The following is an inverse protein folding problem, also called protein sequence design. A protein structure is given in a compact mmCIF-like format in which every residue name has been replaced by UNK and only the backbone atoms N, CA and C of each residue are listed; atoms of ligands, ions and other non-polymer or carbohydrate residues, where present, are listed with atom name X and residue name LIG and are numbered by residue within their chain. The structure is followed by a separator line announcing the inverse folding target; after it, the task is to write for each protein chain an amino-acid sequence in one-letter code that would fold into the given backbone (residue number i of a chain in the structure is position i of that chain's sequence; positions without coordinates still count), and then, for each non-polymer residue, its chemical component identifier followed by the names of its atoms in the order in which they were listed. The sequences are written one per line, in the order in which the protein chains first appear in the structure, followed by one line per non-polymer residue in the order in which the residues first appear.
data_IF_836643983863
#
_entry.id   IF_836643983863
#
_cell.length_a   1.000
_cell.length_b   1.000
_cell.length_c   1.000
_cell.angle_alpha   90.00
_cell.angle_beta   90.00
_cell.angle_gamma   90.00
#
_symmetry.space_group_name_H-M   'P 1'
#
loop_
_entity.id
_entity.type
_entity.pdbx_description
1 polymer ?
#
# COMPACT_ATOMS: atom_id res chain seq x y z
N UNK A 1 7.47 4.62 -17.77
CA UNK A 1 6.55 4.93 -17.19
C UNK A 1 6.30 6.24 -16.38
N UNK A 2 5.70 7.49 -17.19
CA UNK A 2 5.60 8.68 -16.42
C UNK A 2 5.84 8.71 -14.80
N UNK A 3 6.46 9.33 -14.25
CA UNK A 3 6.59 9.78 -12.88
C UNK A 3 5.27 9.82 -12.48
N UNK A 4 4.79 9.27 -11.47
CA UNK A 4 3.65 9.51 -10.82
C UNK A 4 3.99 10.20 -9.45
N UNK A 5 3.17 11.47 -9.22
CA UNK A 5 3.39 12.39 -8.19
C UNK A 5 2.04 12.82 -7.85
N UNK A 6 2.05 12.49 -6.47
CA UNK A 6 0.87 12.51 -5.10
C UNK A 6 0.73 13.80 -5.31
N UNK A 7 1.46 15.02 -5.54
CA UNK A 7 0.99 16.64 -5.83
C UNK A 7 0.25 16.82 -6.39
N UNK A 8 0.55 16.31 -7.93
CA UNK A 8 0.35 16.53 -8.66
C UNK A 8 -1.48 16.08 -9.09
N UNK A 9 -1.50 14.50 -8.35
CA UNK A 9 -2.37 14.21 -8.53
C UNK A 9 -3.83 14.34 -8.04
N UNK A 10 -3.58 14.63 -6.60
CA UNK A 10 -4.08 15.08 -5.47
C UNK A 10 -5.04 16.75 -5.68
N UNK A 11 -3.32 17.43 -6.05
CA UNK A 11 -4.06 18.73 -6.15
C UNK A 11 -3.65 19.92 -4.67
N UNK A 12 -2.64 18.76 -3.94
CA UNK A 12 -3.02 18.90 -2.23
C UNK A 12 -1.66 19.53 -2.27
N UNK A 13 -1.46 20.04 -0.69
CA UNK A 13 -0.66 20.64 -0.11
C UNK A 13 -0.03 19.29 0.92
N UNK A 14 1.13 19.15 0.48
CA UNK A 14 1.70 17.30 1.13
C UNK A 14 1.79 17.05 2.04
N UNK A 15 1.48 18.21 3.26
CA UNK A 15 1.69 18.66 4.44
C UNK A 15 0.00 18.19 4.96
N UNK A 16 -0.76 18.12 4.40
CA UNK A 16 -2.30 17.84 4.93
C UNK A 16 -2.76 16.58 4.32
N UNK A 17 -1.86 15.52 3.66
CA UNK A 17 -2.04 14.31 3.00
C UNK A 17 -2.98 13.17 4.55
N UNK A 18 -1.44 13.30 5.67
CA UNK A 18 -2.15 12.08 6.33
C UNK A 18 -3.41 12.39 7.72
N UNK A 19 -4.63 13.74 6.93
CA UNK A 19 -5.17 14.29 8.03
C UNK A 19 -6.61 13.89 6.58
N UNK A 20 -6.32 14.26 5.57
CA UNK A 20 -7.45 13.84 4.68
C UNK A 20 -7.37 12.48 3.92
N UNK A 21 -6.27 11.79 3.98
CA UNK A 21 -6.22 10.14 4.13
C UNK A 21 -7.51 9.60 4.62
N UNK A 22 -7.72 9.82 6.00
CA UNK A 22 -8.28 9.02 6.72
C UNK A 22 -9.89 9.39 6.83
N UNK A 23 -9.96 10.99 5.73
CA UNK A 23 -11.37 10.60 5.70
C UNK A 23 -12.30 10.60 4.10
N UNK A 24 -10.91 10.16 3.47
CA UNK A 24 -11.24 9.26 2.37
C UNK A 24 -11.00 7.99 1.87
N UNK A 25 -10.56 7.51 3.38
CA UNK A 25 -10.23 5.77 3.12
C UNK A 25 -10.73 5.46 4.06
N UNK A 26 -11.94 4.51 3.95
CA UNK A 26 -12.82 3.48 5.12
C UNK A 26 -11.66 3.06 6.16
N UNK A 27 -11.72 2.86 7.03
CA UNK A 27 -10.91 2.11 8.26
C UNK A 27 -9.32 1.80 8.03
N UNK A 28 -8.79 3.23 7.86
CA UNK A 28 -7.25 3.51 6.72
C UNK A 28 -6.33 3.13 8.35
N UNK A 29 -6.62 3.18 9.29
CA UNK A 29 -5.68 3.36 10.65
C UNK A 29 -5.88 1.45 10.94
N UNK A 30 -6.78 0.61 10.90
CA UNK A 30 -6.82 -0.52 11.04
C UNK A 30 -6.31 -1.38 10.01
N UNK A 31 -6.44 -0.82 8.82
CA UNK A 31 -5.40 -1.20 7.64
C UNK A 31 -4.09 -1.46 8.06
N UNK A 32 -3.87 -0.08 8.45
CA UNK A 32 -2.28 -0.08 8.49
C UNK A 32 -1.63 -1.11 10.06
N UNK A 33 -2.62 -1.39 11.05
CA UNK A 33 -2.50 -2.32 12.34
C UNK A 33 -2.74 -3.39 11.40
N UNK A 34 -3.23 -3.70 10.61
CA UNK A 34 -3.72 -5.37 9.71
C UNK A 34 -1.75 -5.57 9.88
N UNK A 35 -1.19 -4.90 8.59
CA UNK A 35 -0.01 -4.69 8.05
C UNK A 35 0.99 -5.05 9.37
N UNK A 36 0.66 -4.07 10.41
CA UNK A 36 2.14 -4.22 11.35
C UNK A 36 1.87 -5.26 12.43
N UNK A 37 0.66 -6.05 12.64
CA UNK A 37 0.48 -7.24 13.06
C UNK A 37 1.12 -7.99 12.55
N UNK A 38 0.51 -8.47 10.84
CA UNK A 38 1.89 -9.35 9.88
C UNK A 38 3.06 -9.21 10.50
N UNK A 39 3.90 -8.31 10.35
CA UNK A 39 4.98 -8.12 10.32
C UNK A 39 5.70 -8.15 11.71
N UNK A 40 5.63 -7.79 12.69
CA UNK A 40 5.45 -8.14 14.49
C UNK A 40 5.65 -9.86 14.65
N UNK A 41 5.05 -10.30 13.93
CA UNK A 41 5.48 -12.41 13.69
C UNK A 41 6.60 -12.42 13.27
N UNK A 42 7.19 -11.82 12.67
CA UNK A 42 8.75 -11.95 12.21
C UNK A 42 9.78 -11.31 13.47
N UNK A 43 11.02 -11.98 13.47
CA UNK A 43 11.81 -11.91 14.28
C UNK A 43 12.84 -10.46 13.52
N UNK A 44 13.32 -9.55 14.56
CA UNK A 44 14.27 -8.75 13.73
C UNK A 44 14.52 -8.09 11.77
N UNK A 45 13.10 -8.13 11.51
CA UNK A 45 12.98 -8.23 10.19
C UNK A 45 13.57 -6.95 9.43
N UNK A 46 14.17 -7.08 8.50
CA UNK A 46 14.34 -5.84 7.09
C UNK A 46 12.95 -6.47 6.34
N UNK A 47 12.21 -5.12 6.10
CA UNK A 47 11.13 -4.59 5.48
C UNK A 47 11.31 -3.51 4.54
N UNK A 48 10.99 -3.44 3.15
CA UNK A 48 10.91 -2.66 2.29
C UNK A 48 9.74 -1.83 2.19
N UNK A 49 9.39 -0.72 2.28
CA UNK A 49 7.79 0.11 2.37
C UNK A 49 7.42 0.09 0.79
N UNK A 50 7.06 0.01 -0.23
CA UNK A 50 6.82 0.24 -1.28
C UNK A 50 6.02 1.44 -1.45
N UNK A 51 6.21 2.87 -2.12
CA UNK A 51 5.34 3.00 -2.19
C UNK A 51 5.33 4.02 -0.70
N UNK A 52 6.30 4.40 0.22
CA UNK A 52 5.87 4.68 1.15
C UNK A 52 5.11 6.40 1.65
N UNK A 53 4.94 6.82 0.58
CA UNK A 53 4.55 8.18 0.67
C UNK A 53 4.87 9.18 1.78
N UNK A 54 4.23 9.37 2.53
CA UNK A 54 4.46 10.34 3.44
C UNK A 54 5.47 8.93 5.15
N UNK A 55 5.62 7.93 4.86
CA UNK A 55 5.92 7.19 6.12
C UNK A 55 5.53 6.51 6.95
N UNK A 56 3.83 6.35 6.87
CA UNK A 56 2.61 6.41 7.64
C UNK A 56 2.77 5.01 7.72
N UNK A 57 3.12 3.89 7.23
CA UNK A 57 3.37 2.74 7.13
C UNK A 57 4.86 1.98 7.95
N UNK A 58 5.60 3.02 7.19
CA UNK A 58 6.88 2.35 7.47
C UNK A 58 7.55 2.96 8.71
N UNK A 59 7.02 4.35 8.96
CA UNK A 59 6.84 4.55 10.85
C UNK A 59 6.23 3.94 12.00
N UNK A 60 4.64 3.53 11.50
CA UNK A 60 3.69 2.69 12.51
C UNK A 60 4.41 1.40 12.65
N UNK A 61 5.31 0.98 11.86
CA UNK A 61 6.19 -0.19 11.69
C UNK A 61 6.99 -0.19 12.69
N UNK A 62 7.88 0.67 12.53
CA UNK A 62 9.10 0.94 13.53
C UNK A 62 8.79 1.46 14.60
N UNK A 63 7.77 1.78 15.44
CA UNK A 63 7.11 1.94 16.60
C UNK A 63 6.76 1.15 17.14
N UNK A 64 6.11 0.21 16.43
CA UNK A 64 5.81 -1.24 17.33
C UNK A 64 6.23 -2.50 17.06
N UNK A 65 7.33 -2.71 15.92
CA UNK A 65 8.75 -3.62 15.72
C UNK A 65 9.54 -3.17 16.50
N UNK A 66 10.45 -3.25 17.33
CA UNK A 66 11.30 -2.24 17.94
C UNK A 66 12.53 -2.90 16.93
N UNK A 67 12.62 -4.19 16.83
CA UNK A 67 14.25 -4.69 16.00
C UNK A 67 13.71 -4.58 14.74
N UNK A 68 12.89 -4.31 13.97
CA UNK A 68 12.33 -3.79 12.19
C UNK A 68 13.35 -2.75 12.30
N UNK A 69 13.41 -2.88 10.94
CA UNK A 69 14.91 -1.83 9.76
C UNK A 69 13.97 -1.78 8.48
N UNK A 70 13.07 -0.58 8.23
CA UNK A 70 12.42 -0.39 7.17
C UNK A 70 13.24 0.63 6.30
N UNK A 71 13.40 0.04 4.88
CA UNK A 71 13.34 0.79 3.84
C UNK A 71 12.17 1.56 3.07
N UNK A 72 12.11 2.40 3.64
CA UNK A 72 10.50 3.49 2.94
C UNK A 72 11.22 3.96 1.50
N UNK A 73 10.85 3.11 0.06
CA UNK A 73 11.35 3.42 -0.81
C UNK A 73 9.85 4.16 -1.71
N UNK A 74 9.84 5.49 -1.78
CA UNK A 74 9.20 6.22 -2.63
C UNK A 74 9.99 6.95 -4.07
N UNK A 75 8.66 7.10 -4.87
CA UNK A 75 9.57 8.37 -6.56
C UNK A 75 9.64 9.15 -6.47
N UNK A 76 8.41 9.89 -5.21
CA UNK A 76 8.54 11.42 -5.36
C UNK A 76 9.26 11.86 -4.10
N UNK A 77 9.77 12.63 -4.17
CA UNK A 77 11.00 13.52 -3.24
C UNK A 77 10.13 14.38 -2.36
N UNK A 78 9.04 14.76 -2.92
CA UNK A 78 8.61 15.71 -1.73
C UNK A 78 7.24 15.12 -0.47
N UNK A 79 7.77 13.06 -1.12
CA UNK A 79 6.51 12.80 -0.06
C UNK A 79 8.39 11.96 0.72
N UNK A 80 9.08 11.68 0.25
CA UNK A 80 9.91 10.91 0.58
C UNK A 80 10.66 11.97 1.58
N UNK A 81 10.30 13.49 1.57
CA UNK A 81 11.01 14.25 2.46
C UNK A 81 10.05 14.63 3.50
N UNK A 82 8.91 14.13 3.57
CA UNK A 82 7.93 13.94 5.10
C UNK A 82 7.78 12.27 5.54
N UNK A 83 8.74 11.16 4.67
CA UNK A 83 8.73 10.42 5.17
C UNK A 83 10.17 10.35 6.29
N UNK A 84 11.09 11.22 5.75
CA UNK A 84 12.16 11.01 6.13
C UNK A 84 12.27 12.26 7.93
N UNK A 85 11.63 13.20 7.85
CA UNK A 85 11.05 13.67 8.95
C UNK A 85 10.39 13.20 9.95
N UNK A 86 9.53 12.18 9.28
CA UNK A 86 8.61 11.41 10.36
C UNK A 86 9.46 10.56 10.87
N UNK A 87 10.47 9.70 10.31
CA UNK A 87 10.89 8.45 10.69
C UNK A 87 12.54 9.24 11.48
N UNK A 88 12.54 10.30 11.66
CA UNK A 88 14.08 10.72 11.59
C UNK A 88 14.53 10.25 13.00
N UNK A 89 13.92 10.07 14.63
CA UNK A 89 13.86 9.63 15.47
C UNK A 89 14.15 8.12 15.74
N UNK A 90 13.79 7.92 14.55
CA UNK A 90 14.49 6.10 14.69
C UNK A 90 16.03 5.75 14.30
N UNK A 91 16.65 6.88 13.61
CA UNK A 91 17.54 6.41 13.60
C UNK A 91 18.56 5.36 12.39
N UNK A 92 19.73 4.78 12.40
CA UNK A 92 19.92 3.55 11.91
C UNK A 92 18.85 3.06 11.53
N UNK A 93 17.36 2.38 12.21
CA UNK A 93 16.48 1.59 11.61
C UNK A 93 15.68 2.04 10.47
N UNK A 94 15.62 3.60 10.15
CA UNK A 94 15.14 3.91 9.01
C UNK A 94 15.82 4.38 7.64
N UNK A 95 15.79 3.60 6.79
CA UNK A 95 16.28 4.51 5.44
C UNK A 95 15.62 4.64 4.37
N UNK A 96 14.95 5.94 4.15
CA UNK A 96 14.37 6.64 3.62
C UNK A 96 15.45 6.67 2.07
N UNK A 97 15.06 5.94 0.68
CA UNK A 97 15.01 5.27 0.07
C UNK A 97 14.66 5.74 -1.31
N UNK A 98 14.99 6.91 -2.28
CA UNK A 98 14.17 7.34 -3.48
C UNK A 98 14.08 6.01 -4.44
N UNK A 99 13.40 5.33 -5.03
CA UNK A 99 13.46 4.34 -5.74
C UNK A 99 11.86 4.19 -6.81
N UNK A 100 11.29 3.43 -7.68
CA UNK A 100 10.54 2.96 -8.24
C UNK A 100 10.07 1.37 -7.98
N UNK A 101 8.89 1.15 -8.25
CA UNK A 101 8.51 -0.47 -8.18
C UNK A 101 9.49 -1.25 -9.22
N UNK A 102 9.68 -0.12 -10.52
CA UNK A 102 10.90 -1.42 -10.78
C UNK A 102 12.03 -1.87 -11.01
N UNK A 103 13.04 -0.78 -9.61
CA UNK A 103 14.29 -1.03 -9.21
C UNK A 103 14.45 -2.32 -8.37
N UNK A 104 15.20 -3.30 -8.35
CA UNK A 104 15.78 -4.12 -7.72
C UNK A 104 15.45 -3.95 -6.18
N UNK A 105 15.17 -5.10 -5.58
CA UNK A 105 14.85 -5.00 -4.00
C UNK A 105 15.75 -6.02 -3.18
N UNK A 106 16.39 -5.32 -2.52
CA UNK A 106 17.03 -6.33 -1.12
C UNK A 106 16.97 -7.27 -1.07
N UNK A 107 17.46 -8.42 -0.66
CA UNK A 107 17.22 -9.73 0.33
C UNK A 107 16.42 -9.21 1.75
N UNK A 108 14.95 -9.47 1.79
CA UNK A 108 14.29 -8.78 3.06
C UNK A 108 13.63 -9.73 3.43
N UNK A 109 12.73 -9.69 4.65
CA UNK A 109 12.30 -10.48 5.25
C UNK A 109 10.68 -9.99 5.06
N UNK A 110 10.48 -8.66 5.06
CA UNK A 110 8.91 -8.63 4.07
C UNK A 110 9.06 -7.43 3.58
N UNK A 111 8.11 -7.52 2.38
CA UNK A 111 7.45 -6.37 1.69
C UNK A 111 6.59 -6.00 1.79
N UNK A 112 5.97 -4.16 1.94
CA UNK A 112 4.50 -3.89 2.59
C UNK A 112 4.33 -2.96 1.83
N UNK A 113 3.46 -2.56 1.48
CA UNK A 113 2.60 -1.38 0.66
C UNK A 113 1.20 -1.03 1.29
N UNK A 114 0.87 0.33 1.02
CA UNK A 114 -0.12 1.14 1.37
C UNK A 114 -0.34 2.24 0.49
N UNK A 115 -1.85 1.74 -0.30
CA UNK A 115 -2.29 2.70 -1.19
C UNK A 115 -1.83 3.49 -2.14
N UNK A 116 -0.43 2.24 -2.94
CA UNK A 116 0.64 2.27 -3.74
C UNK A 116 0.13 1.45 -5.31
N UNK A 117 -0.12 0.29 -5.05
CA UNK A 117 0.66 -0.84 -6.21
C UNK A 117 -1.03 -0.48 -7.14
N UNK A 118 -1.70 0.20 -6.64
CA UNK A 118 -3.04 0.23 -7.62
C UNK A 118 -2.63 1.63 -8.63
N UNK A 119 -1.77 2.10 -8.39
CA UNK A 119 -0.28 3.20 -9.26
C UNK A 119 0.27 2.01 -10.38
N UNK A 120 -0.40 0.96 -10.43
CA UNK A 120 0.53 0.07 -11.49
C UNK A 120 -0.96 -0.70 -12.06
N UNK A 121 -1.21 -0.11 -13.84
CA UNK A 121 -2.01 -0.26 -14.71
C UNK A 121 -2.27 -1.68 -14.83
N UNK A 122 -1.04 -1.96 -15.33
CA UNK A 122 -0.67 -3.09 -16.20
C UNK A 122 -0.93 -4.41 -15.91
N UNK A 123 -1.51 -5.29 -16.08
CA UNK A 123 -1.56 -6.66 -15.01
C UNK A 123 0.20 -7.31 -15.25
N UNK A 124 0.68 -6.94 -15.90
CA UNK A 124 1.79 -7.79 -16.74
C UNK A 124 2.93 -6.96 -15.39
N UNK A 125 2.67 -5.87 -15.67
CA UNK A 125 3.69 -4.92 -14.43
C UNK A 125 3.70 -5.34 -13.31
N UNK A 126 2.87 -5.75 -13.14
CA UNK A 126 2.38 -5.86 -11.44
C UNK A 126 2.88 -7.15 -11.08
N UNK A 127 2.30 -8.20 -12.30
CA UNK A 127 2.65 -9.47 -11.59
C UNK A 127 4.63 -9.69 -11.74
N UNK A 128 4.93 -8.74 -12.72
CA UNK A 128 6.84 -9.00 -12.77
C UNK A 128 7.38 -8.32 -11.39
N UNK A 129 6.38 -7.18 -10.84
CA UNK A 129 6.62 -6.64 -9.65
C UNK A 129 6.84 -7.86 -8.85
N UNK A 130 5.50 -8.85 -8.70
CA UNK A 130 5.25 -9.46 -7.77
C UNK A 130 6.11 -10.72 -7.69
N UNK A 131 6.75 -10.99 -9.26
CA UNK A 131 7.92 -11.84 -9.09
C UNK A 131 9.02 -10.97 -8.07
N UNK A 132 9.62 -9.82 -8.72
CA UNK A 132 10.86 -9.63 -7.92
C UNK A 132 10.48 -10.10 -6.61
N UNK A 133 9.59 -9.29 -5.98
CA UNK A 133 9.12 -9.75 -3.95
C UNK A 133 9.81 -10.81 -3.95
N UNK A 134 8.91 -11.97 -4.60
CA UNK A 134 8.88 -13.55 -4.20
C UNK A 134 10.39 -13.68 -4.07
N UNK A 135 11.38 -13.34 -5.27
CA UNK A 135 13.17 -13.59 -5.13
C UNK A 135 13.59 -12.41 -4.40
N UNK A 136 13.14 -11.70 -3.97
CA UNK A 136 13.84 -10.64 -3.02
C UNK A 136 13.52 -11.39 -1.39
N UNK A 137 12.26 -12.11 -1.32
CA UNK A 137 12.00 -12.39 0.29
C UNK A 137 12.88 -13.48 0.58
N UNK A 138 13.00 -13.20 1.81
CA UNK A 138 13.84 -14.91 2.40
C UNK A 138 12.99 -15.82 2.82
N UNK A 139 13.06 -17.16 2.78
CA UNK A 139 12.38 -17.97 3.21
C UNK A 139 11.41 -17.85 4.62
N UNK A 140 10.29 -18.19 4.34
CA UNK A 140 9.32 -17.36 5.53
C UNK A 140 9.13 -15.68 5.81
N UNK A 141 9.73 -15.05 4.88
CA UNK A 141 8.88 -13.74 4.68
C UNK A 141 7.61 -13.58 4.21
N UNK A 142 7.91 -12.44 4.42
CA UNK A 142 6.16 -12.04 3.86
C UNK A 142 5.99 -10.98 2.79
N UNK A 143 4.88 -10.86 1.96
CA UNK A 143 4.11 -9.39 1.24
C UNK A 143 3.06 -9.51 2.19
N UNK A 144 2.91 -7.92 2.16
CA UNK A 144 1.80 -7.78 2.74
C UNK A 144 1.13 -6.46 1.99
N UNK A 145 0.05 -6.21 1.14
CA UNK A 145 -0.47 -5.08 0.25
C UNK A 145 -1.63 -4.91 1.04
N UNK A 146 -1.93 -3.51 1.58
CA UNK A 146 -3.16 -2.59 2.18
C UNK A 146 -3.73 -1.76 1.24
N UNK A 147 -4.38 -2.08 -0.03
CA UNK A 147 -4.92 -1.35 -1.00
C UNK A 147 -6.27 -1.44 -1.70
N UNK A 148 -7.26 -0.76 -1.86
CA UNK A 148 -8.27 -1.14 -2.19
C UNK A 148 -7.96 -1.85 -3.61
N UNK A 149 -9.59 -2.68 -3.30
CA UNK A 149 -10.12 -3.86 -4.29
C UNK A 149 -11.51 -4.23 -4.41
N UNK A 150 -11.92 -3.17 -5.70
CA UNK A 150 -13.05 -3.15 -6.47
C UNK A 150 -12.85 -3.87 -7.87
N UNK A 151 -14.20 -4.75 -7.91
CA UNK A 151 -14.85 -5.10 -9.11
C UNK A 151 -14.90 -3.78 -9.90
N UNK A 152 -14.31 -3.89 -11.69
CA UNK A 152 -14.75 -3.60 -12.77
C UNK A 152 -16.00 -2.21 -13.06
N UNK A 153 -16.91 -3.24 -12.93
CA UNK A 153 -18.28 -3.01 -12.76
C UNK A 153 -19.39 -3.76 -12.42
N UNK A 154 -20.63 -3.31 -12.02
CA UNK A 154 -21.76 -4.60 -11.20
C UNK A 154 -22.35 -4.17 -10.33
N UNK A 155 -23.38 -4.75 -10.03
CA UNK A 155 -23.70 -4.60 -8.34
C UNK A 155 -22.99 -4.64 -6.90
N UNK A 156 -21.73 -5.31 -7.22
CA UNK A 156 -20.93 -5.65 -5.74
C UNK A 156 -19.49 -4.14 -6.33
N UNK A 157 -19.73 -3.90 -7.66
CA UNK A 157 -19.15 -2.38 -7.79
C UNK A 157 -19.78 -1.12 -6.79
N UNK A 158 -21.21 -1.08 -7.36
CA UNK A 158 -21.78 -0.07 -7.25
C UNK A 158 -22.21 0.26 -5.57
N UNK A 159 -22.26 -1.06 -4.98
CA UNK A 159 -22.66 -0.97 -3.54
C UNK A 159 -21.22 -0.65 -2.76
N UNK A 160 -19.97 -1.19 -3.27
CA UNK A 160 -18.83 -0.97 -2.19
C UNK A 160 -18.56 0.79 -2.94
N UNK A 161 -18.46 1.47 -3.74
CA UNK A 161 -18.73 2.61 -4.35
C UNK A 161 -19.61 3.89 -2.78
N UNK A 162 -20.89 3.15 -3.03
CA UNK A 162 -21.99 3.94 -1.68
C UNK A 162 -21.50 3.46 -0.72
N UNK A 163 -20.92 2.80 -0.28
CA UNK A 163 -20.11 2.41 1.14
C UNK A 163 -18.56 3.34 1.27
N UNK A 164 -18.06 3.57 0.66
CA UNK A 164 -17.49 4.70 0.44
C UNK A 164 -17.52 5.76 0.18
N UNK A 165 -18.62 6.25 -0.45
CA UNK A 165 -18.81 7.92 -0.25
C UNK A 165 -19.83 7.76 0.77
N UNK A 166 -20.44 6.59 1.71
CA UNK A 166 -20.98 7.07 2.91
C UNK A 166 -20.02 7.03 3.79
N UNK A 167 -19.09 6.48 3.82
CA UNK A 167 -17.64 6.84 4.97
C UNK A 167 -17.45 8.50 4.83
N UNK A 168 -17.47 8.58 4.02
CA UNK A 168 -17.21 10.30 3.72
C UNK A 168 -18.08 11.38 4.09
N UNK A 169 -19.07 10.97 3.95
CA UNK A 169 -20.21 11.60 4.63
C UNK A 169 -19.75 12.42 6.30
N UNK A 170 -19.71 11.83 7.09
CA UNK A 170 -19.64 12.42 8.57
C UNK A 170 -18.09 13.17 8.48
N UNK A 171 -17.73 13.22 7.48
CA UNK A 171 -16.07 14.01 7.17
C UNK A 171 -16.73 15.25 6.86
N UNK A 172 -17.88 15.63 6.41
CA UNK A 172 -18.24 16.97 5.36
C UNK A 172 -18.09 16.69 3.93
N UNK A 173 -17.68 15.88 3.40
CA UNK A 173 -17.92 15.43 2.06
C UNK A 173 -19.11 14.43 1.57
N UNK A 174 -19.84 15.83 0.80
CA UNK A 174 -21.04 15.14 -0.01
C UNK A 174 -20.73 14.05 -0.73
N UNK A 175 -22.41 13.56 -1.10
CA UNK A 175 -21.61 12.28 -2.66
C UNK A 175 -21.40 12.96 -3.88
N UNK A 176 -21.84 14.24 -3.71
CA UNK A 176 -21.36 14.76 -5.23
C UNK A 176 -19.51 14.90 -5.47
N UNK A 177 -19.41 15.24 -4.09
CA UNK A 177 -18.13 16.05 -3.73
C UNK A 177 -17.54 14.88 -3.70
N UNK A 178 -17.81 13.19 -3.27
CA UNK A 178 -16.92 11.70 -3.26
C UNK A 178 -17.17 11.07 -4.15
N UNK A 179 -18.33 11.71 -5.42
CA UNK A 179 -18.34 10.98 -6.74
C UNK A 179 -17.52 11.88 -8.07
N UNK A 180 -16.77 13.11 -7.62
CA UNK A 180 -16.06 14.00 -8.54
C UNK A 180 -14.76 13.23 -7.93
N UNK A 181 -13.89 13.19 -6.42
CA UNK A 181 -13.23 12.31 -6.10
C UNK A 181 -12.53 11.10 -6.86
N UNK A 182 -13.28 10.52 -7.01
CA UNK A 182 -13.61 8.68 -7.76
C UNK A 182 -13.38 9.21 -8.92
N UNK A 183 -13.97 9.69 -9.49
CA UNK A 183 -13.79 10.57 -10.90
C UNK A 183 -12.52 10.95 -11.17
N UNK A 184 -12.04 11.36 -10.19
CA UNK A 184 -10.34 12.31 -10.70
C UNK A 184 -9.53 10.82 -9.96
N UNK A 185 -9.93 10.28 -9.19
CA UNK A 185 -8.77 8.84 -8.95
C UNK A 185 -8.43 7.93 -9.94
N UNK A 186 -10.09 7.53 -10.32
CA UNK A 186 -9.73 6.77 -11.97
C UNK A 186 -9.48 7.35 -12.85
N UNK A 187 -8.30 8.21 -12.96
CA UNK A 187 -7.55 8.86 -14.60
C UNK A 187 -6.36 8.00 -13.92
N UNK A 188 -5.69 7.79 -12.58
CA UNK A 188 -4.49 7.29 -12.80
C UNK A 188 -4.37 6.03 -11.86
N UNK A 189 -5.07 5.78 -10.92
CA UNK A 189 -5.57 4.81 -10.27
C UNK A 189 -6.58 3.33 -11.20
N UNK A 190 -5.80 2.20 -10.89
CA UNK A 190 -6.35 1.09 -11.17
C UNK A 190 -6.49 -0.09 -10.04
N UNK A 191 -7.68 0.11 -9.87
CA UNK A 191 -8.41 -0.64 -8.87
C UNK A 191 -8.73 -2.28 -9.21
N UNK A 192 -7.84 -3.84 -8.86
CA UNK A 192 -8.16 -4.98 -8.69
C UNK A 192 -8.68 -5.30 -8.04
N UNK A 193 -9.72 -6.22 -8.42
CA UNK A 193 -10.53 -6.89 -7.83
C UNK A 193 -9.96 -8.39 -6.71
N UNK A 194 -10.31 -8.79 -5.68
CA UNK A 194 -8.87 -9.34 -4.85
C UNK A 194 -8.91 -10.79 -5.43
N UNK A 195 -9.58 -11.66 -6.14
CA UNK A 195 -9.59 -12.77 -6.84
C UNK A 195 -8.64 -12.35 -8.22
N UNK A 196 -8.36 -11.09 -8.78
CA UNK A 196 -7.59 -10.92 -9.75
C UNK A 196 -5.86 -10.55 -8.91
N UNK A 197 -6.00 -9.83 -8.27
CA UNK A 197 -4.64 -9.76 -7.32
C UNK A 197 -3.76 -11.00 -6.59
N UNK A 198 -4.71 -12.23 -6.25
CA UNK A 198 -4.50 -13.43 -5.88
C UNK A 198 -4.06 -14.66 -7.00
N UNK A 199 -4.29 -14.33 -7.94
CA UNK A 199 -4.09 -14.20 -9.64
C UNK A 199 -2.78 -14.17 -9.77
N UNK A 200 -2.60 -13.34 -9.76
CA UNK A 200 -1.25 -12.61 -10.24
C UNK A 200 -0.08 -12.76 -8.99
N UNK A 201 -0.44 -12.81 -7.89
CA UNK A 201 0.16 -13.40 -6.71
C UNK A 201 0.62 -14.92 -6.98
N UNK A 202 -0.58 -15.77 -7.79
CA UNK A 202 -0.06 -17.39 -7.73
C UNK A 202 1.00 -17.49 -9.07
N UNK A 203 0.40 -16.78 -9.75
CA UNK A 203 1.68 -16.36 -11.09
C UNK A 203 2.65 -16.27 -10.71
N UNK A 204 2.75 -15.41 -9.89
CA UNK A 204 4.30 -14.66 -9.32
C UNK A 204 5.27 -15.59 -8.70
N UNK A 205 4.71 -17.06 -8.23
CA UNK A 205 5.33 -17.85 -7.32
C UNK A 205 4.77 -17.84 -6.07
N UNK A 206 3.77 -17.05 -5.41
CA UNK A 206 3.32 -17.47 -4.27
C UNK A 206 2.11 -18.51 -4.21
N UNK A 207 2.46 -19.52 -3.10
CA UNK A 207 1.93 -20.63 -3.23
C UNK A 207 0.43 -20.85 -2.56
N UNK A 208 0.02 -20.01 -1.36
CA UNK A 208 -1.28 -19.46 -0.91
C UNK A 208 -1.63 -17.80 -0.68
N UNK A 209 -1.85 -17.50 -1.70
CA UNK A 209 -2.65 -15.95 -1.07
C UNK A 209 -3.63 -15.87 -0.25
N UNK A 210 -3.86 -14.80 0.76
CA UNK A 210 -4.84 -14.71 1.55
C UNK A 210 -5.20 -13.54 1.65
N UNK A 211 -6.40 -13.25 2.09
CA UNK A 211 -6.81 -11.81 2.63
C UNK A 211 -6.90 -11.84 4.16
N UNK A 212 -6.27 -10.61 4.95
CA UNK A 212 -5.78 -10.84 5.97
C UNK A 212 -6.66 -10.31 7.11
N UNK A 213 -7.16 -9.07 5.89
CA UNK A 213 -8.58 -8.03 6.34
C UNK A 213 -9.49 -7.90 5.16
N UNK A 214 -10.54 -7.08 5.14
CA UNK A 214 -11.12 -6.46 4.38
C UNK A 214 -12.49 -5.61 5.28
N UNK A 215 -12.58 -4.30 4.78
CA UNK A 215 -13.91 -3.74 4.85
C UNK A 215 -13.98 -2.51 3.71
N UNK A 216 -15.04 -3.06 3.58
CA UNK A 216 -15.91 -2.20 2.18
C UNK A 216 -14.64 -2.60 1.17
N UNK A 217 -14.04 -1.27 0.84
CA UNK A 217 -13.19 -1.00 -0.71
C UNK A 217 -11.89 -1.48 -0.33
N UNK A 218 -11.19 -1.68 1.19
CA UNK A 218 -10.20 -1.76 1.36
C UNK A 218 -9.69 -3.19 2.06
N UNK A 219 -8.60 -3.77 1.56
CA UNK A 219 -8.10 -4.85 2.08
C UNK A 219 -6.96 -5.38 2.33
N UNK A 220 -6.40 -5.94 3.34
CA UNK A 220 -4.84 -6.30 3.41
C UNK A 220 -4.53 -7.58 3.00
N UNK A 221 -3.87 -7.97 1.78
CA UNK A 221 -3.64 -8.88 0.94
C UNK A 221 -2.32 -9.30 0.82
N UNK A 222 -2.02 -10.93 0.81
CA UNK A 222 -0.40 -10.58 0.39
C UNK A 222 -0.12 -12.50 0.53
N UNK A 223 0.73 -13.00 0.76
CA UNK A 223 1.23 -14.19 1.11
C UNK A 223 2.66 -14.19 1.57
N UNK A 224 2.75 -15.35 2.18
CA UNK A 224 4.32 -15.55 2.65
C UNK A 224 5.04 -16.19 1.36
N UNK A 225 6.01 -16.40 1.91
CA UNK A 225 7.35 -16.97 0.71
C UNK A 225 7.25 -18.36 2.29
N UNK A 226 7.12 -19.42 0.94
CA UNK A 226 7.34 -20.56 1.40
C UNK A 226 8.49 -21.01 2.02
N UNK A 227 8.43 -22.05 3.67
CA UNK A 227 9.89 -22.38 4.29
C UNK A 227 10.47 -23.28 3.28
N UNK A 228 11.61 -22.67 2.70
CA UNK A 228 12.69 -23.77 2.16
C UNK A 228 12.98 -25.11 2.74
#
# INVERSE_FOLDING_TARGET
MTEHRVSSHLGLEVANYDTLIRKWIPAYDAMLDTVVSIVSTLRAPLVVDLGAGTGALGGAILERVPDARVHLVDIDPNMLELATARVARFGARAAPVRGSFADPLPRCDAVVASLALHHIPARDDKRALYRRVREALRAGGVLAIADATVHEHGLAHDWIYELWAAHMGPHGISRAEADELFASWAKEDTYQPLHIEFALLADAGFERPECFWKQGPMAVYGAFAGRG
#
